data_IF_971449764625
#
_entry.id   IF_971449764625
#
_cell.length_a   1.000
_cell.length_b   1.000
_cell.length_c   1.000
_cell.angle_alpha   90.00
_cell.angle_beta   90.00
_cell.angle_gamma   90.00
#
_symmetry.space_group_name_H-M   'P 1'
#
loop_
_entity.id
_entity.type
_entity.pdbx_description
1 polymer ?
#
# COMPACT_ATOMS: atom_id res chain seq x y z
N UNK A 1 -12.74 -22.15 10.17
CA UNK A 1 -11.68 -21.73 9.18
C UNK A 1 -11.00 -20.76 8.38
N UNK A 2 -9.90 -21.61 7.91
CA UNK A 2 -8.86 -20.55 7.47
C UNK A 2 -9.60 -19.89 5.98
N UNK A 3 -9.65 -18.24 5.97
CA UNK A 3 -9.92 -17.38 5.06
C UNK A 3 -9.40 -17.29 3.99
N UNK A 4 -9.93 -16.76 2.84
CA UNK A 4 -8.92 -16.18 1.62
C UNK A 4 -8.23 -15.46 2.17
N UNK A 5 -7.69 -14.82 3.03
CA UNK A 5 -6.91 -13.99 3.73
C UNK A 5 -5.99 -14.87 4.82
N UNK A 6 -5.83 -16.31 4.43
CA UNK A 6 -4.80 -17.37 5.41
C UNK A 6 -4.84 -17.68 7.22
N UNK A 7 -6.30 -16.30 7.72
CA UNK A 7 -6.26 -16.35 9.03
C UNK A 7 -7.37 -16.95 9.11
N UNK A 8 -7.71 -17.85 10.69
CA UNK A 8 -8.96 -17.98 11.35
C UNK A 8 -9.94 -17.62 11.69
N UNK A 9 -11.29 -17.70 11.38
CA UNK A 9 -12.61 -17.17 10.83
C UNK A 9 -13.53 -18.36 11.29
N UNK A 10 -14.86 -17.86 12.13
CA UNK A 10 -16.49 -18.26 11.74
C UNK A 10 -16.20 -18.87 10.47
N UNK A 11 -16.89 -19.65 9.69
CA UNK A 11 -17.50 -19.80 8.43
C UNK A 11 -19.00 -18.86 7.91
N UNK A 12 -19.39 -18.32 8.88
CA UNK A 12 -20.54 -17.55 8.64
C UNK A 12 -20.16 -15.85 8.22
N UNK A 13 -19.10 -15.37 8.90
CA UNK A 13 -18.74 -14.74 8.85
C UNK A 13 -18.06 -14.81 7.58
N UNK A 14 -16.92 -15.39 7.10
CA UNK A 14 -15.86 -15.49 6.26
C UNK A 14 -17.29 -15.69 4.91
N UNK A 15 -17.98 -16.59 4.96
CA UNK A 15 -18.96 -16.26 3.81
C UNK A 15 -19.75 -14.98 3.73
N UNK A 16 -19.99 -14.40 4.65
CA UNK A 16 -20.48 -12.92 4.53
C UNK A 16 -19.82 -11.98 3.83
N UNK A 17 -18.36 -12.12 4.20
CA UNK A 17 -17.50 -11.19 3.62
C UNK A 17 -16.64 -11.96 3.18
N UNK A 18 -16.67 -11.74 2.20
CA UNK A 18 -15.93 -12.32 1.09
C UNK A 18 -15.11 -13.17 1.00
N UNK A 19 -14.92 -13.98 2.13
CA UNK A 19 -13.85 -14.89 2.82
C UNK A 19 -12.38 -14.00 3.81
N UNK A 20 -12.94 -13.01 3.67
CA UNK A 20 -11.67 -11.97 4.73
C UNK A 20 -12.43 -12.31 6.35
N UNK A 21 -11.10 -12.54 6.84
CA UNK A 21 -11.74 -12.38 8.42
C UNK A 21 -11.44 -10.98 8.58
N UNK A 22 -12.15 -10.67 10.19
CA UNK A 22 -12.99 -9.64 10.62
C UNK A 22 -11.83 -8.68 10.46
N UNK A 23 -10.18 -8.58 10.78
CA UNK A 23 -8.92 -7.87 10.87
C UNK A 23 -9.06 -7.67 9.63
N UNK A 24 -8.97 -7.92 8.75
CA UNK A 24 -8.39 -8.11 7.18
C UNK A 24 -9.45 -6.92 7.07
N UNK A 25 -11.30 -7.50 7.05
CA UNK A 25 -12.44 -6.80 6.80
C UNK A 25 -11.92 -4.82 7.17
N UNK A 26 -11.68 -5.00 8.33
CA UNK A 26 -11.66 -3.32 9.38
C UNK A 26 -10.74 -3.05 8.66
N UNK A 27 -9.70 -3.48 8.80
CA UNK A 27 -8.79 -2.46 7.68
C UNK A 27 -8.88 -2.04 6.10
N UNK A 28 -9.47 -2.97 5.16
CA UNK A 28 -9.75 -2.33 4.04
C UNK A 28 -10.77 -1.60 4.17
N UNK A 29 -12.18 -1.71 4.91
CA UNK A 29 -12.78 -0.38 5.80
C UNK A 29 -12.46 0.60 5.66
N UNK A 30 -11.58 0.82 6.42
CA UNK A 30 -10.49 2.20 6.96
C UNK A 30 -9.82 2.49 5.99
N UNK A 31 -8.96 1.92 4.77
CA UNK A 31 -8.67 2.41 3.70
C UNK A 31 -9.59 2.90 3.01
N UNK A 32 -10.41 2.35 2.46
CA UNK A 32 -12.01 2.67 1.85
C UNK A 32 -11.96 4.46 2.58
N UNK A 33 -12.76 4.07 4.06
CA UNK A 33 -13.27 5.27 4.84
C UNK A 33 -12.19 6.65 4.61
N UNK A 34 -10.77 6.23 4.54
CA UNK A 34 -9.92 7.29 4.74
C UNK A 34 -9.70 8.13 3.06
N UNK A 35 -9.59 6.89 1.83
CA UNK A 35 -9.74 7.43 0.58
C UNK A 35 -10.97 8.27 0.30
N UNK A 36 -12.34 7.64 1.04
CA UNK A 36 -13.75 8.44 0.80
C UNK A 36 -13.68 9.84 1.17
N UNK A 37 -13.12 9.78 2.36
CA UNK A 37 -13.16 11.33 3.11
C UNK A 37 -12.02 12.37 2.89
N UNK A 38 -10.93 11.38 2.78
CA UNK A 38 -9.56 12.99 2.42
C UNK A 38 -9.00 12.66 1.22
N UNK A 39 -9.85 11.80 0.43
CA UNK A 39 -8.78 11.63 -0.82
C UNK A 39 -8.07 10.71 -1.21
N UNK A 40 -7.20 10.50 -2.17
CA UNK A 40 -6.20 9.79 -2.45
C UNK A 40 -4.92 10.21 -2.16
N UNK A 41 -4.68 11.11 -1.51
CA UNK A 41 -3.41 11.86 -1.62
C UNK A 41 -3.34 10.87 0.31
N UNK A 42 -4.17 11.14 0.97
CA UNK A 42 -4.36 10.82 2.32
C UNK A 42 -4.03 8.88 2.51
N UNK A 43 -4.02 8.38 1.16
CA UNK A 43 -4.35 7.09 1.21
C UNK A 43 -2.50 6.84 0.73
N UNK A 44 -1.65 7.45 -0.32
CA UNK A 44 -0.88 7.51 -0.50
C UNK A 44 0.00 7.80 1.10
N UNK A 45 -0.18 9.13 1.25
CA UNK A 45 0.43 9.29 2.80
C UNK A 45 0.40 8.19 4.03
N UNK A 46 -0.62 7.82 3.79
CA UNK A 46 -0.90 6.41 4.74
C UNK A 46 0.19 5.61 4.48
N UNK A 47 0.10 5.07 2.81
CA UNK A 47 0.65 3.86 2.68
C UNK A 47 2.46 4.58 3.06
N UNK A 48 2.62 5.47 2.47
CA UNK A 48 4.21 5.95 3.02
C UNK A 48 4.68 5.53 4.33
N UNK A 49 3.39 6.21 5.25
CA UNK A 49 4.18 5.97 6.78
C UNK A 49 4.13 4.49 6.83
N UNK A 50 3.40 3.75 6.51
CA UNK A 50 3.71 2.24 6.72
C UNK A 50 5.04 1.70 6.17
N UNK A 51 5.03 1.82 5.04
CA UNK A 51 6.05 1.64 4.34
C UNK A 51 7.39 1.89 5.40
N UNK A 52 7.61 3.38 5.84
CA UNK A 52 8.41 3.70 6.63
C UNK A 52 8.56 3.26 7.72
N UNK A 53 7.44 2.92 9.01
CA UNK A 53 7.61 2.49 9.81
C UNK A 53 7.90 1.30 9.67
N UNK A 54 7.70 0.32 8.93
CA UNK A 54 8.03 -1.56 9.19
C UNK A 54 9.11 -1.76 8.22
N UNK A 55 9.69 -1.33 7.02
CA UNK A 55 10.32 -1.10 6.11
C UNK A 55 11.94 -0.86 6.29
N UNK A 56 11.85 0.47 6.97
CA UNK A 56 13.32 1.25 7.03
C UNK A 56 14.65 0.21 7.19
N UNK A 57 14.88 -0.62 7.72
CA UNK A 57 15.95 -1.41 8.11
C UNK A 57 16.25 -2.62 7.77
N UNK A 58 15.70 -3.52 6.78
CA UNK A 58 16.02 -4.98 6.08
C UNK A 58 16.47 -4.37 4.47
N UNK A 59 17.85 -5.10 4.17
CA UNK A 59 17.72 -5.16 2.40
C UNK A 59 17.23 -6.24 2.16
N UNK A 60 16.07 -6.65 2.67
CA UNK A 60 14.61 -7.42 2.07
C UNK A 60 13.84 -6.23 1.60
N UNK A 61 13.94 -4.88 2.53
CA UNK A 61 13.45 -3.89 2.09
C UNK A 61 13.82 -2.85 0.76
N UNK A 62 15.13 -2.55 0.29
CA UNK A 62 15.05 -2.55 -0.88
C UNK A 62 14.69 -3.08 -2.05
N UNK A 63 14.59 -4.52 -1.75
CA UNK A 63 14.08 -5.32 -2.96
C UNK A 63 12.89 -5.67 -3.13
N UNK A 64 12.01 -5.20 -1.75
CA UNK A 64 10.41 -4.67 -2.19
C UNK A 64 10.20 -3.72 -2.79
N UNK A 65 10.95 -2.84 -2.35
CA UNK A 65 10.60 -1.55 -2.90
C UNK A 65 11.03 -1.01 -4.37
N UNK A 66 11.69 -2.20 -5.06
CA UNK A 66 12.23 -2.39 -6.27
C UNK A 66 10.77 -2.81 -7.30
N UNK A 67 10.52 -4.29 -6.12
CA UNK A 67 9.48 -5.31 -7.01
C UNK A 67 8.11 -4.03 -7.11
N UNK A 68 7.58 -3.04 -6.38
CA UNK A 68 7.13 -2.15 -6.13
C UNK A 68 6.70 -1.01 -7.18
N UNK A 69 8.09 -0.54 -7.41
CA UNK A 69 8.18 0.36 -8.31
C UNK A 69 7.96 -0.35 -10.12
N UNK A 70 8.54 -1.36 -9.96
CA UNK A 70 7.79 -2.72 -11.35
C UNK A 70 6.63 -2.41 -11.64
N UNK A 71 5.76 -3.36 -10.05
CA UNK A 71 4.27 -3.90 -10.37
C UNK A 71 3.74 -1.90 -10.63
N UNK A 72 3.98 -0.80 -10.25
CA UNK A 72 3.18 0.21 -10.14
C UNK A 72 3.44 0.82 -11.69
N UNK A 73 4.45 0.83 -11.92
CA UNK A 73 4.79 1.26 -13.40
C UNK A 73 4.28 0.15 -14.76
N UNK A 74 3.87 -0.90 -14.55
CA UNK A 74 3.23 -2.00 -15.02
C UNK A 74 2.20 -1.66 -15.07
N UNK A 75 1.18 -1.24 -13.58
CA UNK A 75 0.14 -0.40 -13.64
C UNK A 75 -0.66 0.68 -14.18
N UNK A 76 0.31 1.31 -14.32
CA UNK A 76 0.17 2.53 -15.20
C UNK A 76 -0.19 2.50 -16.71
N UNK A 77 0.14 1.74 -17.24
CA UNK A 77 -0.30 1.67 -18.61
C UNK A 77 -1.63 0.66 -19.10
N UNK A 78 -1.75 -0.71 -17.72
CA UNK A 78 -2.81 -1.02 -17.58
C UNK A 78 -3.83 -0.55 -17.20
N UNK A 79 -3.91 0.46 -16.41
CA UNK A 79 -4.75 1.11 -15.56
C UNK A 79 -4.79 3.00 -16.05
N UNK A 80 -4.90 3.07 -16.96
CA UNK A 80 -4.95 4.73 -16.98
C UNK A 80 -5.49 5.78 -16.27
N UNK A 81 -6.78 5.16 -15.85
CA UNK A 81 -7.85 5.92 -14.93
C UNK A 81 -7.33 6.36 -13.40
N UNK A 82 -6.04 5.74 -13.17
CA UNK A 82 -5.89 5.44 -11.57
C UNK A 82 -4.06 6.37 -11.78
N UNK A 83 -3.94 6.99 -13.22
CA UNK A 83 -2.31 7.49 -13.69
C UNK A 83 -2.03 8.45 -12.36
N UNK A 84 -2.98 9.15 -11.94
CA UNK A 84 -2.56 10.07 -10.45
C UNK A 84 -2.14 9.68 -9.60
N UNK A 85 -2.92 8.30 -8.80
CA UNK A 85 -2.40 7.79 -7.78
C UNK A 85 -1.12 6.93 -7.70
N UNK A 86 -1.14 6.36 -9.35
CA UNK A 86 0.06 5.62 -9.72
C UNK A 86 1.73 6.41 -9.52
N UNK A 87 1.41 7.87 -10.54
CA UNK A 87 2.32 8.68 -10.09
C UNK A 87 3.02 8.81 -8.74
N UNK A 88 2.31 9.27 -7.90
CA UNK A 88 1.80 9.52 -6.27
C UNK A 88 2.90 8.19 -5.96
N UNK A 89 2.40 7.29 -5.83
CA UNK A 89 3.04 5.81 -5.36
C UNK A 89 4.43 5.54 -5.92
N UNK A 90 4.54 5.81 -7.25
CA UNK A 90 6.00 5.87 -8.11
C UNK A 90 6.35 7.02 -7.23
N UNK A 91 6.79 8.21 -7.20
CA UNK A 91 6.95 9.31 -6.17
C UNK A 91 7.67 9.11 -5.51
N UNK A 92 6.46 8.48 -4.44
CA UNK A 92 6.80 8.02 -2.97
C UNK A 92 7.75 7.26 -2.79
N UNK A 93 7.76 5.92 -3.43
CA UNK A 93 8.53 4.98 -3.61
C UNK A 93 10.00 5.30 -3.62
N UNK A 94 9.89 5.91 -5.00
CA UNK A 94 11.09 6.52 -5.37
C UNK A 94 12.27 7.00 -4.00
N UNK A 95 11.28 8.32 -3.75
CA UNK A 95 11.86 8.89 -2.30
C UNK A 95 12.57 7.72 -1.56
N UNK A 96 11.70 6.74 -1.05
CA UNK A 96 12.18 5.92 0.14
C UNK A 96 13.60 5.39 -0.65
N UNK A 97 13.51 4.71 -1.61
CA UNK A 97 14.80 4.40 -2.13
C UNK A 97 15.91 4.62 -2.52
N UNK A 98 15.69 6.51 -2.81
CA UNK A 98 17.22 7.76 -2.46
C UNK A 98 16.27 8.85 -1.74
N UNK A 99 16.00 8.92 -0.87
CA UNK A 99 16.20 9.60 0.32
C UNK A 99 16.91 11.14 -0.38
N UNK A 100 16.10 12.04 -0.11
CA UNK A 100 16.56 14.00 -0.54
C UNK A 100 17.33 14.00 0.65
N UNK A 101 18.88 14.11 0.06
CA UNK A 101 20.06 14.66 0.37
C UNK A 101 19.95 16.24 0.41
N UNK A 102 19.68 16.68 1.48
CA UNK A 102 19.48 18.37 1.83
C UNK A 102 21.22 18.94 1.84
N UNK A 103 21.72 17.78 2.40
CA UNK A 103 23.54 17.98 2.21
C UNK A 103 24.01 18.36 1.31
N UNK A 104 23.55 17.69 -0.33
CA UNK A 104 23.94 18.13 -1.35
C UNK A 104 23.49 19.39 -1.94
N UNK A 105 22.66 20.35 -1.47
CA UNK A 105 22.44 21.78 -1.58
C UNK A 105 22.96 22.80 -1.65
N UNK A 106 24.64 22.45 -0.29
CA UNK A 106 25.40 23.00 0.33
C UNK A 106 27.01 23.20 -0.51
#
# INVERSE_FOLDING_TARGET
MNTKCGHYESNSYARAHHGLCRKCQSNFAYLVELEEKHGEDALVEYWYSQILANLSESKDASCLIDHLIDFYQRKLIEIPSKQRYINKMLYMLSSVKEPFDASKLV
#
